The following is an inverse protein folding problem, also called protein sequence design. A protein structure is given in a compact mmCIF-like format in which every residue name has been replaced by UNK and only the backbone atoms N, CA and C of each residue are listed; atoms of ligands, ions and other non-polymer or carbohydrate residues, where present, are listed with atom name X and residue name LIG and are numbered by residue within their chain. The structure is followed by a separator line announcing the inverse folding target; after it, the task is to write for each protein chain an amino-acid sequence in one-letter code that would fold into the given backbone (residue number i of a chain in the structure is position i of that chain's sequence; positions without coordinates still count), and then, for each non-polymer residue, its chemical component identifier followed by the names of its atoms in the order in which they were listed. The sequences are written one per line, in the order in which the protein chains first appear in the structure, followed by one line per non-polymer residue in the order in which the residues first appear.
data_IF_001944598482
#
_entry.id   IF_001944598482
#
_cell.length_a   1.000
_cell.length_b   1.000
_cell.length_c   1.000
_cell.angle_alpha   90.00
_cell.angle_beta   90.00
_cell.angle_gamma   90.00
#
_symmetry.space_group_name_H-M   'P 1'
#
loop_
_entity.id
_entity.type
_entity.pdbx_description
1 polymer ?
#
# COMPACT_ATOMS: atom_id res chain seq x y z
N UNK A 1 4.41 -5.55 25.62
CA UNK A 1 3.28 -4.94 26.30
C UNK A 1 3.80 -3.37 25.54
N UNK A 2 3.75 -2.96 23.59
CA UNK A 2 3.67 -2.18 23.74
C UNK A 2 2.71 -1.67 22.41
N UNK A 3 1.62 -1.98 23.11
CA UNK A 3 0.62 -1.64 21.87
C UNK A 3 0.14 0.15 22.06
N UNK A 4 0.62 0.58 21.13
CA UNK A 4 -0.16 2.43 20.78
C UNK A 4 0.52 3.29 21.40
N UNK A 5 1.53 3.36 20.46
CA UNK A 5 1.90 5.47 20.72
C UNK A 5 1.11 5.68 19.65
N UNK A 6 0.49 6.61 19.62
CA UNK A 6 -0.25 7.16 18.26
C UNK A 6 0.84 8.37 17.87
N UNK A 7 1.10 8.07 16.64
CA UNK A 7 1.40 9.13 15.51
C UNK A 7 1.71 10.58 15.83
N UNK A 8 0.14 10.84 16.61
CA UNK A 8 0.28 12.39 17.41
C UNK A 8 1.37 12.42 18.44
N UNK A 9 1.79 11.58 18.83
CA UNK A 9 2.82 12.39 19.86
C UNK A 9 4.39 12.79 18.86
N UNK A 10 4.27 12.40 17.95
CA UNK A 10 5.75 12.45 16.89
C UNK A 10 6.20 14.43 16.99
N UNK A 11 5.53 15.19 17.36
CA UNK A 11 5.87 16.56 17.82
C UNK A 11 6.34 16.65 18.64
N UNK A 12 6.48 16.17 19.87
CA UNK A 12 6.68 16.41 21.24
C UNK A 12 8.33 15.88 21.35
N UNK A 13 9.02 15.20 20.14
CA UNK A 13 10.26 14.36 20.52
C UNK A 13 11.41 15.45 20.05
N UNK A 14 12.75 14.89 21.02
CA UNK A 14 13.91 15.90 20.57
C UNK A 14 14.57 15.62 19.38
N UNK A 15 14.51 14.19 19.11
CA UNK A 15 15.47 13.28 18.11
C UNK A 15 14.23 12.49 16.88
N UNK A 16 13.51 13.70 16.28
CA UNK A 16 12.19 13.17 15.53
C UNK A 16 12.86 12.30 14.25
N UNK A 17 14.10 12.10 13.84
CA UNK A 17 14.37 11.33 12.51
C UNK A 17 14.41 9.58 12.92
N UNK A 18 14.79 9.22 14.29
CA UNK A 18 15.08 7.97 15.26
C UNK A 18 13.50 7.32 15.59
N UNK A 19 13.07 8.55 15.81
CA UNK A 19 11.08 7.60 16.37
C UNK A 19 10.63 7.68 14.89
N UNK A 20 11.06 8.86 13.75
CA UNK A 20 9.87 8.49 12.60
C UNK A 20 10.84 6.97 11.84
N UNK A 21 11.71 7.07 12.01
CA UNK A 21 12.27 5.42 11.24
C UNK A 21 11.60 4.27 12.12
N UNK A 22 11.81 4.60 13.45
CA UNK A 22 11.15 3.33 14.04
C UNK A 22 10.00 3.05 13.72
N UNK A 23 8.75 4.36 13.82
CA UNK A 23 7.40 4.21 13.36
C UNK A 23 6.93 3.79 11.73
N UNK A 24 8.10 4.49 11.18
CA UNK A 24 7.85 3.74 9.47
C UNK A 24 8.17 2.66 9.38
N UNK A 25 9.18 2.24 10.12
CA UNK A 25 9.59 0.40 9.82
C UNK A 25 8.77 -0.77 10.32
N UNK A 26 8.35 -0.11 11.68
CA UNK A 26 7.02 -1.15 12.61
C UNK A 26 5.72 -1.06 11.38
N UNK A 27 5.44 -0.02 11.22
CA UNK A 27 3.88 0.04 10.22
C UNK A 27 4.04 -0.50 9.05
N UNK A 28 5.14 -0.58 8.33
CA UNK A 28 5.64 -1.07 6.81
C UNK A 28 5.95 -2.69 7.13
N UNK A 29 6.09 -2.70 8.03
CA UNK A 29 6.71 -4.16 8.80
C UNK A 29 5.24 -5.19 8.83
N UNK A 30 4.49 -4.18 9.65
CA UNK A 30 3.04 -4.73 10.07
C UNK A 30 2.01 -5.05 8.85
N UNK A 31 2.66 -3.74 8.30
CA UNK A 31 1.31 -3.77 6.99
C UNK A 31 1.50 -5.01 6.01
N UNK A 32 3.11 -5.04 5.67
CA UNK A 32 3.12 -6.60 5.24
C UNK A 32 3.12 -8.22 5.91
N UNK A 33 3.25 -8.13 7.14
CA UNK A 33 2.79 -9.23 7.23
C UNK A 33 1.39 -9.32 7.53
N UNK A 34 0.22 -8.54 7.88
CA UNK A 34 -1.11 -8.51 7.16
C UNK A 34 -1.26 -9.16 5.40
N UNK A 35 -0.46 -8.11 5.09
CA UNK A 35 -0.79 -8.43 3.37
C UNK A 35 -0.67 -10.19 3.65
N UNK A 36 0.80 -10.41 3.76
CA UNK A 36 0.88 -12.19 3.67
C UNK A 36 -0.04 -12.97 4.66
N UNK A 37 -0.74 -12.59 5.68
CA UNK A 37 -1.93 -13.82 6.05
C UNK A 37 -2.75 -13.68 5.46
N UNK A 38 -3.17 -12.47 4.50
CA UNK A 38 -4.29 -12.55 4.01
C UNK A 38 -4.27 -12.95 2.52
N UNK A 39 -2.98 -12.99 1.64
CA UNK A 39 -2.59 -13.65 0.68
C UNK A 39 -2.62 -14.75 1.07
N UNK A 40 -1.61 -15.69 2.11
CA UNK A 40 -1.57 -17.18 2.52
C UNK A 40 -3.17 -17.76 2.80
N UNK A 41 -4.16 -16.89 3.10
CA UNK A 41 -5.55 -18.03 3.31
C UNK A 41 -6.21 -18.22 2.23
N UNK A 42 -7.47 -19.54 3.26
CA UNK A 42 -7.91 -20.15 2.04
C UNK A 42 -9.31 -19.39 1.19
N UNK A 43 -9.24 -17.89 1.60
CA UNK A 43 -10.57 -17.30 0.88
C UNK A 43 -10.16 -17.03 -0.67
N UNK A 44 -11.67 -16.88 -1.39
CA UNK A 44 -11.37 -16.76 -2.58
C UNK A 44 -10.69 -15.59 -2.87
N UNK A 45 -9.93 -15.10 -4.27
CA UNK A 45 -9.07 -14.39 -4.32
C UNK A 45 -9.79 -12.62 -4.07
N UNK A 46 -10.85 -12.55 -4.52
CA UNK A 46 -12.04 -11.30 -4.71
C UNK A 46 -11.75 -11.08 -3.35
N UNK A 47 -11.87 -12.03 -2.04
CA UNK A 47 -12.75 -11.50 -0.83
C UNK A 47 -10.73 -11.17 -0.64
N UNK A 48 -9.39 -12.20 -0.68
CA UNK A 48 -8.41 -11.64 -0.59
C UNK A 48 -7.98 -9.91 -0.44
N UNK A 49 -8.23 -9.47 -2.07
CA UNK A 49 -8.36 -8.56 -2.25
C UNK A 49 -9.14 -7.49 -1.56
N UNK A 50 -10.14 -7.39 -1.17
CA UNK A 50 -11.03 -6.89 -0.51
C UNK A 50 -10.23 -6.60 0.80
N UNK A 51 -9.77 -7.59 1.22
CA UNK A 51 -8.93 -7.24 2.48
C UNK A 51 -7.85 -6.72 2.12
N UNK A 52 -7.10 -6.98 1.16
CA UNK A 52 -5.86 -5.79 0.91
C UNK A 52 -6.23 -4.56 1.21
N UNK A 53 -7.43 -4.22 0.25
CA UNK A 53 -7.66 -2.55 -0.35
C UNK A 53 -8.34 -2.42 1.31
N UNK A 54 -9.01 -2.97 2.59
CA UNK A 54 -9.17 -2.69 3.70
C UNK A 54 -7.96 -2.90 4.70
N UNK A 55 -7.13 -3.31 4.68
CA UNK A 55 -5.58 -3.05 5.23
C UNK A 55 -5.03 -1.80 4.90
N UNK A 56 -4.89 -1.20 3.70
CA UNK A 56 -4.42 -0.11 3.07
C UNK A 56 -5.44 0.85 3.52
N UNK A 57 -6.70 1.06 3.60
CA UNK A 57 -7.61 2.15 4.16
C UNK A 57 -7.43 2.16 5.26
N UNK A 58 -6.79 1.00 6.28
CA UNK A 58 -6.43 0.90 7.95
C UNK A 58 -5.20 1.94 8.06
N UNK A 59 -4.10 1.41 7.18
CA UNK A 59 -2.97 2.08 7.50
C UNK A 59 -3.02 3.31 6.81
N UNK A 60 -3.91 3.93 5.76
CA UNK A 60 -3.65 5.28 5.64
C UNK A 60 -4.11 5.76 6.48
N UNK A 61 -5.45 5.86 7.13
CA UNK A 61 -6.07 6.46 8.53
C UNK A 61 -5.27 6.47 9.89
N UNK A 62 -4.49 5.62 9.74
CA UNK A 62 -3.81 5.70 11.02
C UNK A 62 -2.30 7.02 10.64
N UNK A 63 -2.12 7.27 9.63
CA UNK A 63 -1.47 8.05 9.49
C UNK A 63 -1.41 9.60 9.43
N UNK A 64 -1.23 10.79 10.16
CA UNK A 64 -1.43 11.98 10.32
C UNK A 64 -1.02 12.65 8.60
N UNK A 65 -1.82 13.42 8.52
CA UNK A 65 -1.10 14.59 7.19
C UNK A 65 -0.25 15.12 7.21
N UNK A 66 0.29 15.76 8.76
CA UNK A 66 1.77 16.10 8.93
C UNK A 66 2.88 14.99 8.48
N UNK A 67 2.68 13.87 9.19
CA UNK A 67 3.82 13.20 8.94
C UNK A 67 3.82 12.73 7.55
N UNK A 68 2.43 12.01 6.78
CA UNK A 68 1.98 12.21 5.37
C UNK A 68 3.22 13.11 4.62
N UNK A 69 3.13 14.83 4.76
CA UNK A 69 3.81 15.59 4.60
C UNK A 69 5.32 15.53 4.63
N UNK A 70 5.89 15.65 6.27
CA UNK A 70 7.15 15.50 6.60
C UNK A 70 7.74 14.15 5.82
N UNK A 71 7.34 12.88 5.84
CA UNK A 71 7.54 12.13 4.91
C UNK A 71 7.79 12.30 3.61
N UNK A 72 6.91 12.98 2.85
CA UNK A 72 6.95 13.06 1.05
C UNK A 72 7.71 14.18 0.99
N UNK A 73 8.29 15.01 1.88
CA UNK A 73 8.44 16.85 1.25
C UNK A 73 10.30 16.89 1.27
N UNK A 74 10.90 15.69 1.46
CA UNK A 74 12.29 15.61 1.26
C UNK A 74 13.11 15.99 2.61
N UNK A 75 12.49 16.16 3.81
CA UNK A 75 13.44 16.80 4.91
C UNK A 75 14.10 15.37 5.42
N UNK A 76 13.79 14.03 5.16
CA UNK A 76 14.93 13.22 5.74
C UNK A 76 15.13 12.04 4.04
N UNK A 77 16.38 11.88 3.49
CA UNK A 77 16.42 11.20 2.86
C UNK A 77 16.54 10.15 2.91
N UNK A 78 17.37 9.79 4.42
CA UNK A 78 17.62 8.57 4.19
C UNK A 78 16.00 7.74 5.00
N UNK A 79 15.00 7.95 5.56
CA UNK A 79 13.59 7.59 5.41
C UNK A 79 13.39 7.02 3.99
N UNK A 80 13.16 8.39 2.87
CA UNK A 80 13.15 7.87 1.33
C UNK A 80 13.71 6.77 1.21
N UNK A 81 15.22 6.26 1.66
CA UNK A 81 15.69 5.11 0.82
C UNK A 81 15.02 3.94 1.46
N UNK A 82 14.64 4.33 2.96
CA UNK A 82 14.31 3.25 4.31
C UNK A 82 12.84 2.82 3.62
N UNK A 83 12.03 3.82 2.75
CA UNK A 83 10.45 3.27 2.55
C UNK A 83 10.87 2.60 1.01
N UNK A 84 11.48 2.98 -0.04
CA UNK A 84 11.74 2.90 -0.97
C UNK A 84 12.26 1.18 -1.19
N UNK A 85 13.23 1.01 -0.45
CA UNK A 85 13.75 -0.47 -0.08
C UNK A 85 12.76 -1.56 0.48
N UNK A 86 11.69 -1.14 1.17
CA UNK A 86 10.31 -1.49 1.29
C UNK A 86 9.62 -2.23 0.30
N UNK A 87 9.22 -0.72 0.00
CA UNK A 87 8.35 -0.53 -1.12
C UNK A 87 8.66 -1.51 -2.08
N UNK A 88 10.21 -2.16 -2.82
CA UNK A 88 10.58 -2.26 -4.36
C UNK A 88 10.08 -4.17 -3.39
N UNK A 89 10.81 -4.17 -2.20
CA UNK A 89 10.44 -6.07 -2.17
C UNK A 89 8.82 -6.37 -2.15
N UNK A 90 8.15 -5.23 -1.26
CA UNK A 90 6.56 -5.76 -1.41
C UNK A 90 6.17 -5.32 -2.80
N UNK A 91 6.48 -4.49 -4.15
CA UNK A 91 6.12 -4.84 -5.15
C UNK A 91 6.90 -6.05 -5.90
N UNK A 92 7.29 -6.37 -5.45
CA UNK A 92 8.03 -7.86 -6.10
C UNK A 92 7.18 -9.09 -5.24
N UNK A 93 6.78 -8.93 -4.30
CA UNK A 93 5.98 -10.17 -3.95
C UNK A 93 4.77 -10.05 -4.14
N UNK A 94 3.83 -8.67 -4.56
CA UNK A 94 2.94 -8.59 -4.84
C UNK A 94 2.67 -8.97 -6.70
N UNK A 95 3.69 -8.14 -7.21
CA UNK A 95 3.71 -9.11 -8.44
C UNK A 95 4.21 -10.82 -8.32
N UNK A 96 4.45 -11.26 -7.49
CA UNK A 96 4.36 -12.74 -8.08
C UNK A 96 3.08 -13.57 -7.27
N UNK A 97 2.43 -12.68 -6.53
CA UNK A 97 1.18 -13.03 -5.94
C UNK A 97 0.21 -12.85 -7.25
N UNK A 98 0.17 -11.93 -7.93
CA UNK A 98 -0.60 -11.76 -9.25
C UNK A 98 -0.05 -12.60 -10.49
N UNK A 99 0.86 -13.62 -10.23
CA UNK A 99 1.75 -14.07 -11.73
C UNK A 99 1.07 -15.78 -10.85
N UNK A 100 0.62 -15.91 -10.07
CA UNK A 100 0.37 -17.40 -8.97
C UNK A 100 -1.19 -17.05 -9.53
N UNK A 101 -2.06 -15.66 -9.01
CA UNK A 101 -2.82 -15.76 -9.80
C UNK A 101 -3.68 -15.73 -10.63
N UNK A 102 -2.92 -15.64 -11.88
CA UNK A 102 -3.05 -15.52 -13.82
C UNK A 102 -3.17 -16.87 -13.61
N UNK A 103 -2.62 -17.87 -13.30
CA UNK A 103 -2.54 -19.67 -13.55
C UNK A 103 -3.81 -20.30 -13.14
N UNK A 104 -4.04 -19.36 -12.06
CA UNK A 104 -5.28 -19.64 -11.19
C UNK A 104 -6.39 -19.16 -11.95
N UNK A 105 -6.04 -18.20 -13.03
CA UNK A 105 -7.41 -17.64 -13.87
C UNK A 105 -8.45 -16.62 -13.06
N UNK A 106 -7.57 -15.67 -12.34
CA UNK A 106 -8.24 -15.14 -11.12
C UNK A 106 -7.78 -13.84 -11.37
N UNK A 107 -6.85 -13.37 -11.60
CA UNK A 107 -6.04 -12.56 -12.51
C UNK A 107 -6.21 -12.03 -13.89
N UNK A 108 -6.54 -11.27 -15.10
CA UNK A 108 -6.71 -11.21 -16.50
C UNK A 108 -5.07 -11.80 -16.77
N UNK A 109 -5.22 -13.04 -17.50
CA UNK A 109 -3.81 -12.82 -18.27
C UNK A 109 -3.07 -12.62 -19.04
N UNK A 110 -3.79 -11.43 -19.50
CA UNK A 110 -3.48 -10.31 -21.05
C UNK A 110 -2.82 -9.49 -20.28
N UNK A 111 -2.93 -9.33 -19.24
CA UNK A 111 -1.67 -8.28 -18.58
C UNK A 111 -0.53 -8.87 -17.97
N UNK A 112 0.74 -8.06 -18.44
CA UNK A 112 2.00 -8.38 -18.58
C UNK A 112 2.35 -7.80 -17.35
N UNK A 113 2.91 -8.86 -16.11
CA UNK A 113 3.95 -8.80 -14.70
C UNK A 113 4.72 -7.66 -14.66
N UNK A 114 5.19 -7.08 -16.13
CA UNK A 114 6.26 -5.72 -15.84
C UNK A 114 4.88 -4.27 -15.81
N UNK A 115 3.88 -4.61 -16.84
CA UNK A 115 2.95 -3.45 -16.62
C UNK A 115 2.30 -3.34 -15.28
N UNK A 116 2.16 -4.72 -14.71
CA UNK A 116 1.71 -4.81 -12.99
C UNK A 116 2.65 -3.60 -12.08
N UNK A 117 3.81 -3.87 -12.47
CA UNK A 117 5.41 -3.74 -10.98
C UNK A 117 5.12 -2.35 -11.93
N UNK A 118 5.24 -1.76 -13.29
CA UNK A 118 5.03 -0.62 -13.42
C UNK A 118 3.96 0.51 -12.85
N UNK A 119 2.91 -0.12 -12.95
CA UNK A 119 1.31 0.87 -11.93
C UNK A 119 1.38 0.65 -10.84
N UNK A 120 2.33 -0.13 -9.81
CA UNK A 120 2.59 -0.05 -8.65
C UNK A 120 3.34 1.29 -8.34
N UNK A 121 4.14 1.23 -9.32
CA UNK A 121 5.28 2.11 -8.90
C UNK A 121 4.64 3.69 -9.36
N UNK A 122 3.83 3.66 -10.52
CA UNK A 122 2.91 5.05 -10.73
C UNK A 122 2.39 5.55 -9.77
N UNK A 123 1.73 4.56 -9.60
CA UNK A 123 0.51 4.52 -8.33
C UNK A 123 1.07 5.58 -7.19
N UNK A 124 2.47 5.09 -6.71
CA UNK A 124 3.08 6.11 -5.36
C UNK A 124 3.10 7.47 -5.57
N UNK A 125 3.91 7.50 -7.18
CA UNK A 125 4.14 8.95 -8.09
C UNK A 125 2.59 10.13 -7.89
N UNK A 126 1.75 9.02 -8.77
CA UNK A 126 0.41 9.71 -8.28
C UNK A 126 -0.65 10.36 -6.97
N UNK A 127 0.11 10.07 -5.67
CA UNK A 127 -0.23 9.84 -4.27
C UNK A 127 0.43 11.38 -4.36
N UNK A 128 1.04 11.70 -5.01
CA UNK A 128 2.05 12.63 -4.65
C UNK A 128 2.07 13.93 -5.77
N UNK A 129 1.02 13.81 -7.01
CA UNK A 129 0.89 14.76 -7.72
C UNK A 129 -0.10 15.54 -7.10
N UNK A 130 -0.05 16.98 -6.96
CA UNK A 130 -0.73 18.29 -6.41
C UNK A 130 -2.10 18.32 -7.31
N UNK A 131 -2.42 18.06 -8.49
CA UNK A 131 -3.10 18.10 -9.34
C UNK A 131 -4.09 17.26 -9.08
N UNK A 132 -4.04 16.07 -9.03
CA UNK A 132 -4.73 14.82 -8.79
C UNK A 132 -4.96 14.95 -6.92
N UNK A 133 -4.22 14.94 -5.87
CA UNK A 133 -4.47 15.45 -5.09
C UNK A 133 -5.26 16.24 -4.57
N UNK A 134 -5.62 17.17 -5.13
CA UNK A 134 -6.65 18.27 -5.42
C UNK A 134 -7.95 17.56 -5.57
N UNK A 135 -8.26 16.55 -6.34
CA UNK A 135 -9.21 16.08 -6.66
C UNK A 135 -10.22 15.68 -5.62
N UNK A 136 -9.61 15.19 -4.30
CA UNK A 136 -9.98 14.14 -2.95
C UNK A 136 -9.74 14.94 -1.78
N UNK A 137 -10.79 14.82 -1.15
CA UNK A 137 -10.71 15.56 0.23
C UNK A 137 -9.74 15.34 1.07
N UNK A 138 -9.24 14.04 0.90
CA UNK A 138 -7.59 13.84 1.36
C UNK A 138 -6.63 12.83 0.85
N UNK A 139 -5.76 12.87 1.32
CA UNK A 139 -4.79 11.94 1.10
C UNK A 139 -4.78 10.59 1.00
N UNK A 140 -5.83 10.39 2.15
CA UNK A 140 -5.88 8.68 2.49
C UNK A 140 -7.05 8.22 1.40
N UNK A 141 -8.31 9.43 0.96
CA UNK A 141 -9.15 8.84 -0.43
C UNK A 141 -8.49 8.71 -1.26
N UNK A 142 -7.35 9.44 -1.73
CA UNK A 142 -6.81 9.38 -3.04
C UNK A 142 -6.18 8.02 -3.10
N UNK A 143 -5.32 7.84 -2.02
CA UNK A 143 -4.84 5.99 -2.05
C UNK A 143 -5.85 5.14 -2.32
N UNK A 144 -6.91 5.35 -1.43
CA UNK A 144 -8.33 4.24 -1.60
C UNK A 144 -8.77 4.08 -2.88
N UNK A 145 -9.02 5.35 -3.60
CA UNK A 145 -9.39 5.20 -5.22
C UNK A 145 -8.34 4.57 -5.82
N UNK A 146 -7.16 5.00 -5.96
CA UNK A 146 -5.85 4.36 -6.36
C UNK A 146 -5.47 2.73 -6.15
N UNK A 147 -5.64 2.64 -5.04
CA UNK A 147 -5.62 0.86 -4.83
C UNK A 147 -7.11 0.32 -5.12
N UNK A 148 -8.08 0.81 -5.09
CA UNK A 148 -9.59 0.13 -5.98
C UNK A 148 -9.48 0.07 -7.23
N UNK A 149 -9.18 1.19 -8.22
CA UNK A 149 -9.10 1.23 -9.39
C UNK A 149 -7.93 0.00 -9.73
N UNK A 150 -6.62 -0.08 -9.73
CA UNK A 150 -6.03 -1.27 -9.48
C UNK A 150 -6.39 -2.13 -9.29
N UNK A 151 -6.58 -2.58 -8.01
CA UNK A 151 -7.13 -4.41 -7.78
C UNK A 151 -8.23 -4.69 -8.62
N UNK A 152 -9.45 -4.04 -8.96
CA UNK A 152 -10.40 -3.89 -9.53
C UNK A 152 -10.38 -3.91 -11.60
N UNK A 153 -8.79 -3.31 -11.45
CA UNK A 153 -8.56 -3.36 -13.05
C UNK A 153 -7.94 -4.81 -13.33
N UNK A 154 -7.19 -5.49 -12.76
CA UNK A 154 -6.82 -6.93 -13.22
C UNK A 154 -7.56 -7.39 -12.46
N UNK A 155 -8.60 -7.67 -11.89
CA UNK A 155 -9.60 -8.83 -11.69
C UNK A 155 -10.21 -9.73 -13.12
N UNK A 156 -10.09 -10.84 -13.09
CA UNK A 156 -10.58 -11.50 -14.27
C UNK A 156 -12.45 -11.71 -13.30
N UNK A 157 -13.02 -11.15 -14.02
CA UNK A 157 -14.51 -10.61 -13.90
C UNK A 157 -15.08 -11.68 -13.95
N UNK A 158 -14.66 -12.58 -15.42
CA UNK A 158 -15.63 -13.36 -16.00
C UNK A 158 -15.53 -14.66 -15.26
N UNK A 159 -15.45 -15.25 -14.53
CA UNK A 159 -14.96 -15.88 -13.40
C UNK A 159 -16.18 -16.36 -12.35
N UNK A 160 -16.80 -14.73 -11.97
CA UNK A 160 -17.82 -14.60 -10.74
C UNK A 160 -19.31 -14.89 -11.08
N UNK A 161 -19.99 -14.67 -12.59
CA UNK A 161 -20.94 -15.40 -12.63
C UNK A 161 -20.98 -16.85 -13.06
N UNK A 162 -20.63 -17.58 -12.45
CA UNK A 162 -20.76 -19.15 -12.23
C UNK A 162 -20.57 -19.73 -11.14
N UNK A 163 -21.05 -18.98 -9.91
CA UNK A 163 -20.86 -19.33 -8.49
C UNK A 163 -22.42 -19.00 -7.90
#
# INVERSE_FOLDING_TARGET
MLKYYPFRVYKYFSNKEVLAEYLITEMLTDWHNEYRLVMSSDLAFTAKINQVIALEQKASQNMSEEFLGDIFNNEFVHLQQLISSYRDTYHAEIVQDMIEAQKNGQVRADIKPEFILYLLEDIGNKVMDEKLSKLYPSKQDLILELSNYFFYGILNTANENLS
#
